data_IF_264434302246
#
_entry.id   IF_264434302246
#
_cell.length_a   1.000
_cell.length_b   1.000
_cell.length_c   1.000
_cell.angle_alpha   90.00
_cell.angle_beta   90.00
_cell.angle_gamma   90.00
#
_symmetry.space_group_name_H-M   'P 1'
#
loop_
_entity.id
_entity.type
_entity.pdbx_description
1 polymer ?
#
# COMPACT_ATOMS: atom_id res chain seq x y z
N UNK A 1 -16.56 -1.71 5.56
CA UNK A 1 -15.72 -1.16 5.68
C UNK A 1 -16.06 0.35 6.26
N UNK A 2 -15.45 1.03 7.40
CA UNK A 2 -15.91 1.52 8.04
C UNK A 2 -16.07 2.99 7.37
N UNK A 3 -16.89 4.44 7.47
CA UNK A 3 -16.71 5.31 6.50
C UNK A 3 -15.38 6.16 6.57
N UNK A 4 -14.74 6.27 7.77
CA UNK A 4 -13.67 6.98 8.41
C UNK A 4 -12.56 5.79 7.28
N UNK A 5 -12.10 4.66 6.96
CA UNK A 5 -11.39 4.50 5.83
C UNK A 5 -11.55 4.48 4.41
N UNK A 6 -12.78 4.55 4.44
CA UNK A 6 -13.31 4.48 3.05
C UNK A 6 -12.66 5.95 2.51
N UNK A 7 -13.07 6.97 3.56
CA UNK A 7 -12.41 8.79 3.13
C UNK A 7 -10.92 9.12 3.72
N UNK A 8 -10.18 8.54 4.39
CA UNK A 8 -8.90 8.09 4.44
C UNK A 8 -7.86 7.30 3.42
N UNK A 9 -8.68 6.19 2.90
CA UNK A 9 -8.05 5.96 1.54
C UNK A 9 -8.12 6.90 0.40
N UNK A 10 -9.42 6.93 0.04
CA UNK A 10 -9.22 7.84 -0.72
C UNK A 10 -8.20 9.58 -0.71
N UNK A 11 -8.72 9.78 0.59
CA UNK A 11 -7.64 10.94 0.69
C UNK A 11 -6.15 10.48 0.43
N UNK A 12 -5.73 9.34 1.21
CA UNK A 12 -4.09 8.85 0.32
C UNK A 12 -4.41 8.90 -0.70
N UNK A 13 -5.07 7.69 -2.04
CA UNK A 13 -5.18 7.93 -3.08
C UNK A 13 -4.75 9.04 -3.57
N UNK A 14 -5.40 10.35 -3.35
CA UNK A 14 -4.66 11.58 -3.53
C UNK A 14 -3.76 11.92 -3.05
N UNK A 15 -3.38 12.25 -2.14
CA UNK A 15 -1.53 12.02 -1.59
C UNK A 15 -0.78 11.17 -2.84
N UNK A 16 -1.19 10.13 -2.54
CA UNK A 16 0.09 9.11 -3.41
C UNK A 16 -0.05 10.32 -4.84
N UNK A 17 -1.07 10.49 -5.86
CA UNK A 17 -0.74 10.92 -7.00
C UNK A 17 0.00 12.20 -6.97
N UNK A 18 -0.16 13.27 -5.55
CA UNK A 18 0.68 14.28 -5.84
C UNK A 18 2.07 14.46 -5.44
N UNK A 19 2.35 13.06 -4.22
CA UNK A 19 3.97 12.79 -3.71
C UNK A 19 4.83 12.35 -4.74
N UNK A 20 3.97 10.55 -5.80
CA UNK A 20 4.47 9.79 -6.73
C UNK A 20 5.84 11.06 -7.46
N UNK A 21 5.53 12.16 -7.86
CA UNK A 21 6.41 12.89 -9.10
C UNK A 21 7.59 13.68 -8.18
N UNK A 22 7.25 13.88 -6.90
CA UNK A 22 8.69 14.20 -5.91
C UNK A 22 9.33 12.96 -5.66
N UNK A 23 9.08 11.67 -5.41
CA UNK A 23 10.02 10.45 -5.16
C UNK A 23 10.32 9.96 -6.34
N UNK A 24 10.44 10.00 -7.54
CA UNK A 24 10.03 9.24 -8.84
C UNK A 24 11.66 10.62 -9.47
N UNK A 25 11.40 11.53 -9.18
CA UNK A 25 12.57 12.63 -9.29
C UNK A 25 13.66 12.30 -8.32
N UNK A 26 13.66 11.89 -6.88
CA UNK A 26 14.70 11.53 -6.37
C UNK A 26 15.48 10.23 -6.74
N UNK A 27 14.60 8.80 -6.89
CA UNK A 27 15.30 7.81 -7.51
C UNK A 27 16.23 7.80 -8.46
N UNK A 28 15.61 8.88 -9.14
CA UNK A 28 16.42 8.60 -10.98
C UNK A 28 16.15 7.70 -11.98
N UNK A 29 16.92 7.43 -13.03
CA UNK A 29 15.88 6.94 -14.21
C UNK A 29 16.46 5.50 -14.15
N UNK A 30 17.17 5.17 -12.84
CA UNK A 30 17.73 3.57 -13.42
C UNK A 30 17.82 3.50 -11.62
N UNK A 31 16.77 2.96 -10.47
CA UNK A 31 16.85 2.61 -9.33
C UNK A 31 17.53 1.13 -9.36
N UNK A 32 17.51 1.15 -8.11
CA UNK A 32 17.68 -0.78 -7.61
C UNK A 32 16.29 -1.12 -7.36
N UNK A 33 15.50 -2.03 -7.61
CA UNK A 33 15.18 -3.41 -7.18
C UNK A 33 14.17 -2.46 -6.04
N UNK A 34 15.09 -3.23 -4.73
CA UNK A 34 14.89 -2.33 -3.13
C UNK A 34 14.21 -1.20 -3.51
N UNK A 35 15.26 0.19 -3.77
CA UNK A 35 14.40 1.49 -3.92
C UNK A 35 13.23 1.94 -4.44
N UNK A 36 12.85 1.10 -5.32
CA UNK A 36 11.63 0.46 -6.28
C UNK A 36 10.40 0.24 -5.50
N UNK A 37 10.67 -0.63 -4.53
CA UNK A 37 9.99 -1.11 -3.33
C UNK A 37 9.56 -0.58 -2.18
N UNK A 38 10.63 0.39 -1.64
CA UNK A 38 10.44 1.13 -0.33
C UNK A 38 9.30 2.13 -0.77
N UNK A 39 9.86 2.47 -2.52
CA UNK A 39 9.00 3.44 -2.75
C UNK A 39 7.75 2.92 -2.71
N UNK A 40 6.85 2.30 -3.50
CA UNK A 40 5.88 1.07 -3.43
C UNK A 40 5.25 1.15 -2.07
N UNK A 41 6.08 0.92 -0.80
CA UNK A 41 5.33 0.75 0.30
C UNK A 41 5.09 2.63 0.94
N UNK A 42 5.87 3.39 0.30
CA UNK A 42 6.28 4.45 1.04
C UNK A 42 4.36 5.65 0.19
N UNK A 43 4.54 5.07 -0.74
CA UNK A 43 2.89 5.58 -1.52
C UNK A 43 2.06 4.77 -0.91
N UNK A 44 1.85 3.90 -0.11
CA UNK A 44 0.62 2.73 0.22
C UNK A 44 0.03 3.73 1.55
N UNK A 45 -0.97 3.81 1.72
CA UNK A 45 -1.81 4.08 2.77
C UNK A 45 -1.30 3.46 4.47
N UNK A 46 -1.25 4.14 4.87
CA UNK A 46 -0.27 3.54 6.25
C UNK A 46 -0.94 2.28 6.72
N UNK A 47 -2.41 2.61 6.72
CA UNK A 47 -3.54 1.37 7.51
C UNK A 47 -3.28 -0.09 6.09
N UNK A 48 -3.08 0.27 4.72
CA UNK A 48 -2.99 -0.89 4.01
C UNK A 48 -1.46 -1.56 3.82
N UNK A 49 -0.67 -0.92 4.15
CA UNK A 49 0.78 -1.43 4.39
C UNK A 49 1.10 -2.01 5.69
N UNK A 50 0.37 -1.69 6.79
CA UNK A 50 -0.05 -2.43 8.15
C UNK A 50 -0.24 -3.78 7.37
N UNK A 51 -1.77 -3.77 7.12
CA UNK A 51 -2.54 -4.62 7.00
C UNK A 51 -1.33 -5.98 5.65
N UNK A 52 -0.84 -5.35 4.88
CA UNK A 52 -0.10 -5.77 4.10
C UNK A 52 1.30 -6.40 4.79
N UNK A 53 2.02 -5.93 5.81
CA UNK A 53 2.78 -6.80 6.75
C UNK A 53 2.61 -7.99 7.83
N UNK A 54 1.57 -7.34 8.22
CA UNK A 54 0.63 -8.97 8.79
C UNK A 54 0.49 -10.10 8.21
N UNK A 55 0.00 -10.16 6.83
CA UNK A 55 -0.45 -10.97 6.10
C UNK A 55 0.82 -11.32 5.54
N UNK A 56 1.82 -10.90 5.09
CA UNK A 56 3.17 -11.08 4.19
C UNK A 56 4.23 -11.59 5.11
N UNK A 57 4.31 -11.09 6.15
CA UNK A 57 5.74 -11.20 7.63
C UNK A 57 5.32 -11.66 8.57
N UNK A 58 4.23 -11.26 9.34
CA UNK A 58 3.64 -12.38 10.22
C UNK A 58 2.77 -13.15 10.00
N UNK A 59 2.31 -13.76 8.62
CA UNK A 59 1.84 -14.79 8.12
C UNK A 59 0.16 -15.40 8.26
N UNK A 60 -0.46 -13.71 9.01
CA UNK A 60 -1.56 -13.90 10.07
C UNK A 60 -2.66 -14.33 9.01
N UNK A 61 -3.75 -15.40 9.10
CA UNK A 61 -5.27 -15.00 8.35
C UNK A 61 -5.66 -13.63 8.36
N UNK A 62 -6.38 -13.42 6.88
CA UNK A 62 -7.07 -12.51 6.96
C UNK A 62 -8.03 -12.18 8.18
N UNK A 63 -9.24 -13.58 8.29
CA UNK A 63 -9.94 -13.25 9.61
C UNK A 63 -9.07 -12.72 11.23
N UNK A 64 -7.95 -13.20 11.40
CA UNK A 64 -7.15 -12.23 12.25
C UNK A 64 -6.53 -11.57 12.22
N UNK A 65 -6.82 -10.93 10.81
CA UNK A 65 -5.73 -9.69 11.05
C UNK A 65 -7.38 -8.68 10.90
N UNK A 66 -8.52 -8.78 10.29
CA UNK A 66 -9.25 -8.43 10.70
C UNK A 66 -10.21 -8.09 12.16
N UNK A 67 -10.33 -9.51 12.64
CA UNK A 67 -10.39 -9.23 14.12
C UNK A 67 -9.01 -8.13 14.70
N UNK A 68 -7.81 -7.97 14.90
CA UNK A 68 -6.82 -7.44 15.14
C UNK A 68 -6.80 -5.88 14.95
N UNK A 69 -7.20 -5.56 13.57
CA UNK A 69 -7.56 -4.27 13.32
C UNK A 69 -8.56 -3.57 13.20
N UNK A 70 -9.83 -4.59 13.51
CA UNK A 70 -11.31 -4.20 14.08
C UNK A 70 -12.15 -3.58 12.28
N UNK A 71 -11.98 -4.47 11.69
CA UNK A 71 -12.74 -4.50 10.08
C UNK A 71 -13.48 -5.93 9.74
N UNK A 72 -13.78 -5.45 8.55
CA UNK A 72 -14.62 -7.00 7.89
C UNK A 72 -13.42 -7.15 7.15
N UNK A 73 -13.51 -8.61 6.79
CA UNK A 73 -12.34 -9.26 6.28
C UNK A 73 -12.78 -8.80 4.48
N UNK A 74 -13.23 -8.59 3.51
CA UNK A 74 -13.49 -7.81 2.54
C UNK A 74 -12.41 -6.41 2.55
N UNK A 75 -12.61 -5.72 3.71
CA UNK A 75 -11.52 -4.74 3.85
C UNK A 75 -9.63 -4.84 3.66
N UNK A 76 -9.88 -5.98 5.01
CA UNK A 76 -8.23 -6.60 4.46
C UNK A 76 -7.88 -7.14 3.25
N UNK A 77 -9.04 -7.62 2.44
CA UNK A 77 -8.18 -8.08 1.16
C UNK A 77 -8.47 -6.78 0.24
N UNK A 78 -9.09 -5.75 0.43
CA UNK A 78 -9.04 -4.50 -0.99
C UNK A 78 -7.60 -3.87 -0.12
N UNK A 79 -6.81 -3.98 1.40
CA UNK A 79 -5.63 -3.11 1.55
C UNK A 79 -5.08 -4.30 1.08
N UNK A 80 -4.43 -5.10 0.93
CA UNK A 80 -3.53 -6.29 -0.13
C UNK A 80 -3.87 -6.01 -1.38
N UNK A 81 -4.84 -6.14 -2.30
CA UNK A 81 -4.91 -5.78 -3.24
C UNK A 81 -4.39 -4.11 -3.42
N UNK A 82 -4.38 -3.29 -2.88
CA UNK A 82 -3.96 -1.90 -2.89
C UNK A 82 -2.27 -2.07 -2.79
N UNK A 83 -1.97 -3.05 -2.19
CA UNK A 83 -0.79 -2.89 -2.00
C UNK A 83 0.17 -3.68 -2.69
N UNK A 84 -0.75 -4.62 -3.58
CA UNK A 84 -0.06 -5.51 -4.69
C UNK A 84 -0.16 -4.67 -5.56
N UNK A 85 -1.35 -3.52 -6.30
CA UNK A 85 -1.68 -3.21 -7.34
C UNK A 85 -0.15 -1.71 -7.08
N UNK A 86 0.08 -1.37 -5.89
CA UNK A 86 1.27 -0.22 -5.61
C UNK A 86 2.54 -0.62 -6.21
N UNK A 87 3.19 -1.93 -6.00
CA UNK A 87 4.12 -2.21 -5.96
C UNK A 87 4.07 -2.48 -7.81
N UNK A 88 3.35 -3.03 -8.20
CA UNK A 88 3.13 -3.51 -10.03
C UNK A 88 3.02 -2.03 -10.61
N UNK A 89 2.32 -1.44 -10.35
CA UNK A 89 2.24 0.29 -10.74
C UNK A 89 3.70 0.69 -10.65
N UNK A 90 4.43 0.50 -9.28
CA UNK A 90 5.99 1.29 -9.34
C UNK A 90 7.09 0.13 -10.52
N UNK A 91 6.82 -1.03 -10.02
CA UNK A 91 7.75 -1.27 -11.21
C UNK A 91 7.29 -1.43 -12.46
N UNK A 92 6.38 -0.84 -12.75
CA UNK A 92 5.87 -0.81 -14.61
C UNK A 92 6.25 0.36 -15.16
N UNK A 93 6.91 1.55 -14.43
CA UNK A 93 7.23 2.98 -14.04
C UNK A 93 8.63 2.80 -14.72
N UNK A 94 9.31 1.97 -14.08
CA UNK A 94 10.63 1.48 -14.32
C UNK A 94 11.09 0.42 -15.24
N UNK A 95 10.44 -0.08 -15.36
CA UNK A 95 10.61 -1.26 -17.05
C UNK A 95 10.76 -0.45 -17.95
#
# INVERSE_FOLDING_TARGET
MKWHHSLSRAYWLWIRVKRYPQYARRLGADPPVLDQLDLAMDLLWPFARRVFLMHRVDELPYGVIAIAVDVDVATVERCVADALWSVRMVRREFE
#
